data_IF_559162929523
#
_entry.id   IF_559162929523
#
_cell.length_a   1.000
_cell.length_b   1.000
_cell.length_c   1.000
_cell.angle_alpha   90.00
_cell.angle_beta   90.00
_cell.angle_gamma   90.00
#
_symmetry.space_group_name_H-M   'P 1'
#
loop_
_entity.id
_entity.type
_entity.pdbx_description
1 polymer ?
#
# COMPACT_ATOMS: atom_id res chain seq x y z
N UNK A 1 -0.50 15.96 -50.18
CA UNK A 1 -1.11 15.11 -49.35
C UNK A 1 -0.57 13.99 -48.18
N UNK A 2 1.10 14.24 -48.18
CA UNK A 2 1.87 12.80 -47.98
C UNK A 2 2.54 12.95 -46.29
N UNK A 3 1.76 13.37 -45.71
CA UNK A 3 2.24 14.05 -44.03
C UNK A 3 1.44 13.69 -43.11
N UNK A 4 0.21 13.18 -43.50
CA UNK A 4 -1.15 12.84 -42.38
C UNK A 4 -0.83 11.29 -42.34
N UNK A 5 -0.15 10.48 -43.48
CA UNK A 5 -0.42 9.20 -43.14
C UNK A 5 0.94 8.40 -42.38
N UNK A 6 1.85 9.58 -42.08
CA UNK A 6 3.09 9.47 -41.55
C UNK A 6 2.78 9.15 -39.70
N UNK A 7 1.90 9.93 -39.61
CA UNK A 7 1.40 10.35 -38.42
C UNK A 7 0.86 8.68 -37.38
N UNK A 8 -0.43 8.38 -38.58
CA UNK A 8 -1.19 7.37 -38.16
C UNK A 8 -0.58 5.84 -37.26
N UNK A 9 0.95 5.35 -37.74
CA UNK A 9 1.58 4.76 -37.50
C UNK A 9 1.83 4.61 -35.94
N UNK A 10 2.44 5.88 -36.02
CA UNK A 10 2.99 6.58 -34.38
C UNK A 10 2.20 6.25 -32.99
N UNK A 11 0.83 6.83 -33.30
CA UNK A 11 -0.36 6.35 -32.61
C UNK A 11 -0.73 5.07 -32.33
N UNK A 12 -0.55 4.28 -32.96
CA UNK A 12 -1.11 2.68 -32.81
C UNK A 12 0.22 1.80 -32.14
N UNK A 13 1.42 2.36 -31.88
CA UNK A 13 2.48 1.75 -31.23
C UNK A 13 2.95 2.03 -30.22
N UNK A 14 1.69 2.87 -29.23
CA UNK A 14 1.17 2.28 -27.46
C UNK A 14 0.36 1.44 -27.40
N UNK A 15 0.30 -0.20 -28.32
CA UNK A 15 0.22 -1.23 -27.55
C UNK A 15 1.22 -1.98 -26.77
N UNK A 16 0.41 -1.34 -25.37
CA UNK A 16 0.75 -1.74 -24.12
C UNK A 16 1.43 -3.47 -24.42
N UNK A 17 2.92 -3.37 -24.63
CA UNK A 17 3.41 -4.87 -24.56
C UNK A 17 3.59 -5.06 -23.64
N UNK A 18 2.66 -5.94 -23.57
CA UNK A 18 2.54 -7.05 -22.30
C UNK A 18 4.00 -8.12 -22.44
N UNK A 19 4.79 -7.61 -21.84
CA UNK A 19 6.00 -8.05 -21.36
C UNK A 19 6.05 -9.44 -20.62
N UNK A 20 5.29 -10.67 -21.32
CA UNK A 20 5.36 -11.91 -20.72
C UNK A 20 6.75 -11.67 -19.85
N UNK A 21 7.14 -11.74 -19.14
CA UNK A 21 8.17 -12.38 -18.12
C UNK A 21 8.08 -13.80 -17.92
N UNK A 22 9.17 -14.27 -18.29
CA UNK A 22 9.62 -15.69 -18.37
C UNK A 22 9.87 -16.37 -16.52
N UNK A 23 8.48 -16.49 -16.06
CA UNK A 23 8.64 -17.20 -14.83
C UNK A 23 9.14 -18.47 -14.90
N UNK A 24 10.43 -18.23 -14.90
CA UNK A 24 11.47 -19.54 -14.51
C UNK A 24 10.70 -19.57 -12.99
N UNK A 25 10.14 -20.29 -12.69
CA UNK A 25 9.53 -20.41 -10.68
C UNK A 25 11.01 -21.67 -10.82
N UNK A 26 12.30 -20.53 -10.23
CA UNK A 26 13.40 -21.11 -9.59
C UNK A 26 13.06 -20.53 -8.01
N UNK A 27 12.91 -22.02 -7.18
CA UNK A 27 12.13 -21.57 -5.98
C UNK A 27 13.91 -20.51 -5.24
N UNK A 28 14.55 -20.65 -5.64
CA UNK A 28 15.99 -19.59 -5.20
C UNK A 28 15.86 -18.73 -5.71
N UNK A 29 14.92 -18.03 -7.10
CA UNK A 29 15.07 -16.59 -6.96
C UNK A 29 13.66 -16.08 -6.37
N UNK A 30 13.06 -16.59 -6.05
CA UNK A 30 11.61 -16.92 -5.04
C UNK A 30 12.61 -16.24 -3.42
N UNK A 31 13.88 -16.83 -3.12
CA UNK A 31 14.13 -16.87 -1.66
C UNK A 31 15.00 -15.53 -1.75
N UNK A 32 15.65 -15.15 -3.01
CA UNK A 32 16.56 -13.95 -3.26
C UNK A 32 15.60 -12.86 -3.40
N UNK A 33 14.36 -12.75 -4.23
CA UNK A 33 13.30 -11.70 -3.77
C UNK A 33 12.91 -11.71 -2.71
N UNK A 34 12.76 -12.61 -1.58
CA UNK A 34 12.30 -12.78 0.00
C UNK A 34 13.27 -11.93 0.78
N UNK A 35 14.53 -12.44 0.35
CA UNK A 35 15.81 -11.35 0.96
C UNK A 35 16.03 -10.22 0.92
N UNK A 36 16.11 -9.88 -0.74
CA UNK A 36 15.90 -8.36 -1.11
C UNK A 36 14.41 -7.51 -0.44
N UNK A 37 13.23 -8.15 -0.17
CA UNK A 37 12.13 -7.81 0.58
C UNK A 37 12.55 -7.98 2.43
N UNK A 38 13.96 -7.96 2.53
CA UNK A 38 14.22 -7.74 4.12
C UNK A 38 13.71 -8.97 4.79
N UNK A 39 12.94 -10.03 4.39
CA UNK A 39 13.04 -11.38 5.57
C UNK A 39 13.31 -12.30 5.38
N UNK A 40 13.79 -12.28 7.10
CA UNK A 40 14.90 -13.72 7.18
C UNK A 40 14.24 -14.91 6.94
N UNK A 41 15.29 -15.60 6.00
CA UNK A 41 15.23 -17.07 5.86
C UNK A 41 15.24 -18.18 6.37
N UNK A 42 15.19 -17.99 8.10
CA UNK A 42 15.21 -19.32 8.62
C UNK A 42 14.11 -19.64 9.61
N UNK A 43 13.55 -18.14 10.13
CA UNK A 43 12.77 -18.57 11.45
C UNK A 43 11.10 -17.86 10.74
N UNK A 44 9.76 -19.01 11.00
CA UNK A 44 9.13 -18.76 10.11
C UNK A 44 7.87 -17.26 11.10
N UNK A 45 8.05 -17.49 12.53
CA UNK A 45 7.49 -16.66 13.23
C UNK A 45 8.17 -15.03 12.58
N UNK A 46 9.46 -14.77 12.23
CA UNK A 46 10.43 -13.70 11.74
C UNK A 46 9.62 -13.27 10.07
N UNK A 47 9.23 -14.20 9.29
CA UNK A 47 8.42 -13.98 8.67
C UNK A 47 7.22 -13.42 8.73
N UNK A 48 6.31 -13.43 9.62
CA UNK A 48 5.18 -13.24 10.48
C UNK A 48 5.51 -11.71 10.67
N UNK A 49 6.11 -11.34 11.09
CA UNK A 49 6.69 -9.93 12.24
C UNK A 49 6.78 -9.15 10.85
N UNK A 50 7.62 -9.81 10.31
CA UNK A 50 8.32 -8.59 8.72
C UNK A 50 7.24 -8.18 8.39
N UNK A 51 6.31 -9.23 7.74
CA UNK A 51 4.97 -8.93 6.19
C UNK A 51 4.10 -8.23 7.52
N UNK A 52 4.06 -8.52 8.82
CA UNK A 52 3.20 -7.30 9.56
C UNK A 52 4.00 -5.81 9.68
N UNK A 53 5.20 -5.89 9.89
CA UNK A 53 5.51 -4.26 9.56
C UNK A 53 5.33 -3.35 8.14
N UNK A 54 5.79 -4.77 7.25
CA UNK A 54 5.47 -4.25 5.88
C UNK A 54 4.00 -3.18 5.80
N UNK A 55 3.08 -4.47 6.34
CA UNK A 55 1.56 -3.94 6.04
C UNK A 55 1.30 -3.12 6.99
N UNK A 56 2.27 -2.89 8.28
CA UNK A 56 1.56 -1.70 9.29
C UNK A 56 2.31 -0.36 8.51
N UNK A 57 3.46 -0.71 8.08
CA UNK A 57 4.24 0.86 7.42
C UNK A 57 3.08 1.12 5.97
N UNK A 58 2.51 0.36 5.09
CA UNK A 58 2.02 0.93 4.03
C UNK A 58 0.40 1.28 4.83
N UNK A 59 -0.34 1.12 5.06
CA UNK A 59 -1.02 1.29 6.12
C UNK A 59 -1.30 2.87 6.59
N UNK A 60 -0.15 2.81 7.54
CA UNK A 60 0.28 4.20 8.20
C UNK A 60 0.50 5.07 7.04
N UNK A 61 0.89 5.22 6.07
CA UNK A 61 1.12 6.04 4.65
C UNK A 61 -0.59 6.27 4.68
N UNK A 62 -1.38 5.10 3.86
CA UNK A 62 -2.41 5.59 4.15
C UNK A 62 -3.44 6.47 4.98
N UNK A 63 -3.51 5.84 6.50
CA UNK A 63 -4.36 6.87 7.23
C UNK A 63 -3.68 7.84 7.46
N UNK A 64 -2.45 8.50 7.15
CA UNK A 64 -1.77 10.27 7.11
C UNK A 64 -2.58 10.44 5.81
N UNK A 65 -2.45 9.83 4.75
CA UNK A 65 -3.07 10.58 3.30
C UNK A 65 -4.50 11.25 3.82
N UNK A 66 -5.50 9.99 4.05
CA UNK A 66 -6.85 9.77 4.31
C UNK A 66 -6.98 11.09 5.71
N UNK A 67 -6.29 10.62 6.65
CA UNK A 67 -6.14 12.63 7.73
C UNK A 67 -6.11 13.93 7.14
N UNK A 68 -5.38 13.51 5.96
CA UNK A 68 -4.57 15.14 5.25
C UNK A 68 -5.79 15.17 4.41
N UNK A 69 -6.45 14.40 3.63
CA UNK A 69 -7.79 14.75 2.53
C UNK A 69 -9.33 15.20 3.99
N UNK A 70 -9.13 14.42 4.92
CA UNK A 70 -10.32 14.71 5.80
C UNK A 70 -10.10 16.28 6.71
N UNK A 71 -8.65 16.46 6.88
CA UNK A 71 -8.40 17.55 7.92
C UNK A 71 -8.53 18.90 7.11
N UNK A 72 -8.12 18.92 5.37
CA UNK A 72 -8.45 19.73 4.60
C UNK A 72 -10.04 20.44 4.57
N UNK A 73 -10.39 19.14 3.97
CA UNK A 73 -12.04 18.92 3.94
C UNK A 73 -12.72 19.48 4.95
N UNK A 74 -12.56 19.45 6.64
CA UNK A 74 -13.01 19.81 7.48
C UNK A 74 -13.11 21.39 8.05
N UNK A 75 -11.60 21.95 7.34
CA UNK A 75 -11.63 23.16 7.48
C UNK A 75 -12.23 23.95 6.43
N UNK A 76 -12.10 23.60 5.31
CA UNK A 76 -12.79 24.67 4.11
C UNK A 76 -13.87 24.20 4.25
N UNK A 77 -14.94 23.08 4.50
CA UNK A 77 -16.18 22.72 4.16
C UNK A 77 -17.19 24.35 4.97
N UNK A 78 -17.10 25.03 5.24
CA UNK A 78 -17.58 26.37 5.61
C UNK A 78 -19.38 26.03 6.84
N UNK A 79 -19.09 24.46 6.89
CA UNK A 79 -20.48 24.38 7.83
C UNK A 79 -21.31 23.64 6.61
N UNK A 80 -22.11 22.39 7.30
CA UNK A 80 -23.03 21.79 7.18
C UNK A 80 -22.62 20.25 6.82
N UNK A 81 -23.12 19.77 6.23
CA UNK A 81 -23.50 18.57 5.43
C UNK A 81 -21.66 17.83 5.15
N UNK A 82 -21.11 18.54 4.76
CA UNK A 82 -19.27 18.42 4.29
C UNK A 82 -18.61 18.37 5.51
N UNK A 83 -18.74 19.16 6.67
CA UNK A 83 -18.21 19.30 7.56
C UNK A 83 -18.62 17.98 8.69
N UNK A 84 -19.92 17.48 8.41
CA UNK A 84 -20.24 15.90 9.31
C UNK A 84 -19.32 15.11 8.59
N UNK A 85 -19.53 15.25 7.37
CA UNK A 85 -18.32 14.10 6.09
C UNK A 85 -17.07 13.80 6.74
N UNK A 86 -16.58 14.68 6.87
CA UNK A 86 -15.17 15.23 7.18
C UNK A 86 -15.10 14.59 8.28
N UNK A 87 -16.04 15.09 9.47
CA UNK A 87 -15.90 14.01 11.03
C UNK A 87 -15.79 12.88 10.90
N UNK A 88 -16.91 12.69 10.42
CA UNK A 88 -17.23 10.77 9.70
C UNK A 88 -15.67 10.01 9.63
N UNK A 89 -14.99 10.83 8.46
CA UNK A 89 -13.89 10.69 7.88
C UNK A 89 -12.52 10.32 8.26
N UNK A 90 -12.91 11.30 9.53
CA UNK A 90 -11.86 11.43 10.18
C UNK A 90 -11.57 10.43 11.59
N UNK A 91 -13.22 10.02 11.54
CA UNK A 91 -13.22 9.29 13.12
C UNK A 91 -13.05 7.74 12.59
N UNK A 92 -13.02 7.17 10.98
CA UNK A 92 -12.86 6.05 10.72
C UNK A 92 -11.23 6.08 10.42
N UNK A 93 -10.62 6.37 9.94
CA UNK A 93 -9.38 7.44 9.49
C UNK A 93 -8.60 6.84 11.05
N UNK A 94 -9.18 7.11 12.64
CA UNK A 94 -8.54 6.95 13.59
C UNK A 94 -8.81 6.17 14.40
N UNK A 95 -9.92 5.39 13.85
CA UNK A 95 -10.79 4.08 14.51
C UNK A 95 -9.72 2.96 13.46
N UNK A 96 -9.33 3.02 12.26
CA UNK A 96 -8.33 2.14 11.94
C UNK A 96 -6.73 2.12 12.20
N UNK A 97 -6.37 3.33 12.29
CA UNK A 97 -5.14 3.47 13.09
C UNK A 97 -4.90 2.97 14.82
N UNK A 98 -6.23 2.86 15.49
CA UNK A 98 -6.49 2.30 16.34
C UNK A 98 -6.36 0.77 16.23
N UNK A 99 -6.94 0.06 15.43
CA UNK A 99 -7.17 -1.34 15.50
C UNK A 99 -6.03 -1.87 14.73
N UNK A 100 -5.52 -1.25 14.32
CA UNK A 100 -3.79 -1.38 12.96
C UNK A 100 -3.25 -1.69 14.70
N UNK A 101 -2.64 -0.27 15.12
CA UNK A 101 -1.80 -1.20 16.50
C UNK A 101 -1.80 -1.72 16.93
N UNK A 102 -3.61 -1.88 17.65
CA UNK A 102 -3.95 -2.93 18.83
C UNK A 102 -3.08 -4.40 18.02
N UNK A 103 -3.49 -4.65 16.70
CA UNK A 103 -3.01 -5.79 16.20
C UNK A 103 -1.66 -6.17 16.37
N UNK A 104 -0.75 -4.88 15.91
CA UNK A 104 0.90 -4.71 15.83
C UNK A 104 1.19 -5.12 17.44
N UNK A 105 0.75 -4.46 18.88
CA UNK A 105 1.03 -4.82 19.54
C UNK A 105 0.86 -6.27 20.38
N UNK A 106 -0.33 -6.59 20.18
CA UNK A 106 -0.84 -8.20 20.27
C UNK A 106 0.12 -8.74 19.69
N UNK A 107 0.85 -9.13 18.29
CA UNK A 107 1.78 -9.76 17.83
C UNK A 107 3.06 -9.56 18.47
N UNK A 108 3.63 -8.40 18.58
CA UNK A 108 4.64 -8.02 19.84
C UNK A 108 4.92 -8.88 21.08
N UNK A 109 3.73 -8.79 21.84
CA UNK A 109 3.28 -9.50 23.18
C UNK A 109 3.68 -11.04 22.73
N UNK A 110 3.43 -11.50 21.85
CA UNK A 110 3.04 -12.81 21.57
C UNK A 110 4.51 -13.28 21.82
N UNK A 111 5.39 -12.37 20.37
CA UNK A 111 6.47 -12.39 20.63
C UNK A 111 7.97 -12.55 21.38
N UNK A 112 7.19 -11.85 22.56
CA UNK A 112 8.10 -11.35 23.89
C UNK A 112 7.50 -12.51 25.11
N UNK A 113 6.70 -13.10 25.13
CA UNK A 113 6.47 -13.97 25.81
C UNK A 113 6.49 -15.26 26.05
N UNK A 114 6.99 -15.77 24.42
CA UNK A 114 7.46 -17.39 23.71
C UNK A 114 8.98 -17.09 23.82
#
# INVERSE_FOLDING_TARGET
>A
MKKITTILPAILSLSVTVVSLPVKANWNDGLEEALVGGLPANNPESIITSLLEYTLSFLAGLFVLSLIISGIMLIVSGGGDLQKKAKSWIGYSITGLVISLSGYIIVKLVDFIL
#
